data_IF_501675120038
#
_entry.id   IF_501675120038
#
_cell.length_a   1.000
_cell.length_b   1.000
_cell.length_c   1.000
_cell.angle_alpha   90.00
_cell.angle_beta   90.00
_cell.angle_gamma   90.00
#
_symmetry.space_group_name_H-M   'P 1'
#
loop_
_entity.id
_entity.type
_entity.pdbx_description
1 polymer ?
#
# COMPACT_ATOMS: atom_id res chain seq x y z
N UNK A 1 -18.91 25.82 -11.79
CA UNK A 1 -17.93 24.32 -11.98
C UNK A 1 -17.63 23.79 -10.84
N UNK A 2 -17.63 22.59 -11.56
CA UNK A 2 -17.96 21.23 -10.58
C UNK A 2 -16.38 20.59 -10.90
N UNK A 3 -15.71 20.43 -9.40
CA UNK A 3 -14.36 19.48 -9.41
C UNK A 3 -15.01 17.96 -9.07
N UNK A 4 -14.49 17.06 -9.42
CA UNK A 4 -14.46 15.89 -9.49
C UNK A 4 -13.64 14.90 -9.06
N UNK A 5 -14.06 14.45 -7.69
CA UNK A 5 -13.31 13.33 -7.01
C UNK A 5 -13.65 11.83 -7.35
N UNK A 6 -12.76 11.25 -8.54
CA UNK A 6 -12.98 9.88 -9.01
C UNK A 6 -12.51 9.18 -7.79
N UNK A 7 -13.50 8.40 -7.59
CA UNK A 7 -12.88 7.52 -6.31
C UNK A 7 -13.72 5.90 -6.83
N UNK A 8 -12.76 5.27 -6.90
CA UNK A 8 -12.99 3.70 -7.66
C UNK A 8 -13.82 3.97 -8.36
N UNK A 9 -15.03 3.55 -9.13
CA UNK A 9 -16.22 3.62 -10.39
C UNK A 9 -16.76 4.95 -10.24
N UNK A 10 -16.87 5.60 -9.37
CA UNK A 10 -17.63 6.82 -8.62
C UNK A 10 -17.09 8.39 -8.73
N UNK A 11 -17.43 9.09 -9.56
CA UNK A 11 -16.87 10.80 -9.59
C UNK A 11 -18.53 11.24 -8.87
N UNK A 12 -17.36 11.77 -7.98
CA UNK A 12 -18.00 12.41 -6.62
C UNK A 12 -17.68 14.13 -6.84
N UNK A 13 -18.82 14.45 -6.79
CA UNK A 13 -19.29 16.22 -6.81
C UNK A 13 -18.32 16.95 -5.78
N UNK A 14 -17.69 17.72 -5.45
CA UNK A 14 -17.02 18.07 -4.22
C UNK A 14 -16.73 19.48 -4.44
N UNK A 15 -18.22 20.04 -3.38
CA UNK A 15 -18.81 21.34 -3.32
C UNK A 15 -17.41 22.57 -2.37
N UNK A 16 -17.82 23.39 -3.12
CA UNK A 16 -16.74 24.78 -2.98
C UNK A 16 -16.87 24.63 -1.18
N UNK A 17 -15.49 24.95 -0.59
CA UNK A 17 -15.64 25.40 0.81
C UNK A 17 -14.87 23.65 1.28
N UNK A 18 -15.03 23.57 2.46
CA UNK A 18 -13.90 22.28 2.70
C UNK A 18 -14.55 21.21 2.96
N UNK A 19 -13.88 19.96 2.30
CA UNK A 19 -14.47 18.42 1.96
C UNK A 19 -13.36 17.22 2.46
N UNK A 20 -14.19 16.85 4.24
CA UNK A 20 -13.17 15.88 4.79
C UNK A 20 -13.55 14.38 4.76
N UNK A 21 -12.28 14.14 3.99
CA UNK A 21 -11.72 12.90 3.80
C UNK A 21 -11.05 12.07 4.81
N UNK A 22 -12.00 10.54 5.55
CA UNK A 22 -11.05 9.91 6.24
C UNK A 22 -12.06 8.76 6.59
N UNK A 23 -11.51 8.00 7.72
CA UNK A 23 -12.17 6.91 8.29
C UNK A 23 -13.72 7.55 8.96
N UNK A 24 -13.31 8.33 9.45
CA UNK A 24 -14.92 8.44 10.44
C UNK A 24 -15.86 8.45 9.46
N UNK A 25 -17.29 8.67 10.09
CA UNK A 25 -18.66 8.53 9.63
C UNK A 25 -18.63 10.35 9.32
N UNK A 26 -18.36 10.96 10.05
CA UNK A 26 -18.24 12.63 10.28
C UNK A 26 -17.46 12.85 8.79
N UNK A 27 -16.60 12.25 7.69
CA UNK A 27 -16.13 12.70 6.80
C UNK A 27 -16.88 12.80 5.59
N UNK A 28 -17.02 13.95 4.85
CA UNK A 28 -18.01 13.84 3.46
C UNK A 28 -17.53 12.80 2.72
N UNK A 29 -16.63 11.98 2.58
CA UNK A 29 -15.74 11.02 2.45
C UNK A 29 -14.98 9.91 3.17
N UNK A 30 -15.95 9.20 3.29
CA UNK A 30 -15.65 8.04 4.55
C UNK A 30 -14.90 6.98 3.83
N UNK A 31 -13.67 6.53 4.43
CA UNK A 31 -13.06 5.77 3.17
C UNK A 31 -12.93 4.49 4.52
N UNK A 32 -13.74 3.22 4.41
CA UNK A 32 -13.44 2.25 5.17
C UNK A 32 -12.08 1.88 4.56
N UNK A 33 -11.20 2.36 5.69
CA UNK A 33 -9.93 1.28 5.68
C UNK A 33 -9.12 1.94 6.47
N UNK A 34 -8.45 0.86 7.67
CA UNK A 34 -7.87 1.10 8.50
C UNK A 34 -6.24 2.03 8.64
N UNK A 35 -6.05 1.45 7.55
CA UNK A 35 -5.05 3.08 6.69
C UNK A 35 -5.22 4.24 7.02
N UNK A 36 -6.40 4.77 6.87
CA UNK A 36 -7.14 5.94 6.81
C UNK A 36 -7.54 6.40 8.69
N UNK A 37 -6.56 7.64 8.48
CA UNK A 37 -6.94 8.16 9.96
C UNK A 37 -8.54 8.59 10.34
N UNK A 38 -9.20 8.89 11.04
CA UNK A 38 -10.67 9.39 11.06
C UNK A 38 -10.95 10.76 10.81
N UNK A 39 -10.02 11.64 10.76
CA UNK A 39 -9.91 12.57 9.93
C UNK A 39 -8.32 12.48 9.37
N UNK A 40 -8.37 12.47 8.10
CA UNK A 40 -6.96 11.91 7.40
C UNK A 40 -6.83 12.99 7.06
N UNK A 41 -7.66 13.66 5.82
CA UNK A 41 -7.32 15.14 4.97
C UNK A 41 -8.71 15.73 4.46
N UNK A 42 -7.73 17.05 4.49
CA UNK A 42 -8.67 18.04 4.25
C UNK A 42 -8.28 18.67 2.50
N UNK A 43 -9.70 18.18 1.64
CA UNK A 43 -9.45 19.18 0.35
C UNK A 43 -10.45 20.24 0.85
N UNK A 44 -9.40 21.74 0.43
CA UNK A 44 -10.14 23.10 0.34
C UNK A 44 -10.44 23.39 -1.07
N UNK A 45 -11.57 24.06 -1.32
CA UNK A 45 -11.98 24.22 -2.71
C UNK A 45 -12.41 25.24 -2.96
N UNK A 46 -11.91 26.22 -3.62
CA UNK A 46 -12.23 27.26 -3.44
C UNK A 46 -12.25 27.73 -4.97
N UNK A 47 -12.27 29.46 -5.85
CA UNK A 47 -12.70 29.80 -6.55
C UNK A 47 -11.35 29.65 -8.05
N UNK A 48 -10.41 29.83 -6.86
CA UNK A 48 -8.80 29.63 -7.80
C UNK A 48 -7.95 28.06 -7.78
N UNK A 49 -9.09 27.29 -7.65
CA UNK A 49 -8.14 25.84 -7.47
C UNK A 49 -8.43 25.13 -6.09
N UNK A 50 -8.15 23.95 -6.08
CA UNK A 50 -8.22 22.99 -5.17
C UNK A 50 -6.99 22.92 -4.32
N UNK A 51 -6.56 22.79 -3.18
CA UNK A 51 -5.59 21.97 -2.21
C UNK A 51 -6.18 21.19 -1.58
N UNK A 52 -5.20 20.40 -1.23
CA UNK A 52 -5.31 19.52 -0.36
C UNK A 52 -4.32 19.72 0.90
N UNK A 53 -4.73 18.98 2.43
CA UNK A 53 -3.89 19.18 4.13
C UNK A 53 -3.90 17.63 4.46
N UNK A 54 -2.72 17.04 4.98
CA UNK A 54 -2.71 15.96 5.66
C UNK A 54 -3.38 16.18 7.07
N UNK A 55 -4.15 16.12 8.23
CA UNK A 55 -4.60 16.50 9.18
C UNK A 55 -3.56 15.81 10.52
N UNK A 56 -2.35 15.38 10.07
CA UNK A 56 -1.39 14.57 10.93
C UNK A 56 -2.01 13.44 11.14
N UNK A 57 -2.09 12.93 9.75
CA UNK A 57 -2.92 11.70 9.62
C UNK A 57 -1.26 10.37 9.98
N UNK A 58 -1.52 9.20 10.77
CA UNK A 58 -0.42 8.17 10.63
C UNK A 58 -0.15 8.15 9.67
N UNK A 59 -0.57 7.94 7.86
CA UNK A 59 0.13 6.99 7.49
C UNK A 59 0.81 8.39 6.06
N UNK A 60 0.16 9.52 5.91
CA UNK A 60 0.08 10.66 5.58
C UNK A 60 -0.61 10.65 4.05
N UNK A 61 -0.56 11.45 3.39
CA UNK A 61 -1.48 11.52 1.81
C UNK A 61 -0.15 11.77 1.02
N UNK A 62 -0.53 11.10 -0.10
CA UNK A 62 0.51 10.96 -1.19
C UNK A 62 -0.37 11.68 -2.60
N UNK A 63 0.50 12.51 -3.33
CA UNK A 63 -0.10 13.30 -4.60
C UNK A 63 0.99 12.44 -5.60
N UNK A 64 0.75 11.54 -6.52
CA UNK A 64 1.22 11.33 -7.82
C UNK A 64 2.57 10.64 -6.88
N UNK A 65 2.48 10.03 -6.10
CA UNK A 65 3.49 8.97 -5.40
C UNK A 65 4.12 9.31 -4.74
N UNK A 66 4.26 10.95 -4.27
CA UNK A 66 5.32 11.45 -3.61
C UNK A 66 4.32 12.24 -2.18
N UNK A 67 5.08 11.90 -0.94
CA UNK A 67 4.26 12.42 0.36
C UNK A 67 4.35 14.27 0.41
N UNK A 68 3.56 14.41 0.81
CA UNK A 68 3.03 16.23 0.81
C UNK A 68 3.41 16.28 2.13
N UNK A 69 3.86 17.70 2.23
CA UNK A 69 4.73 18.49 3.59
C UNK A 69 3.82 19.13 3.55
N UNK A 70 2.81 19.28 4.43
CA UNK A 70 1.79 20.70 4.74
C UNK A 70 1.14 20.53 3.64
N UNK A 71 -0.10 22.18 3.11
CA UNK A 71 -1.08 21.74 2.58
C UNK A 71 0.25 22.40 1.07
N UNK A 72 -0.65 21.17 0.13
CA UNK A 72 -0.54 21.49 -1.58
C UNK A 72 -1.24 21.47 -2.44
N UNK A 73 -1.34 22.58 -3.55
CA UNK A 73 -2.21 22.37 -4.53
C UNK A 73 -1.98 21.47 -5.66
N UNK A 74 -3.66 20.98 -5.91
CA UNK A 74 -3.50 20.02 -6.62
C UNK A 74 -4.03 20.46 -7.92
N UNK A 75 -3.56 19.83 -9.42
CA UNK A 75 -3.83 19.87 -11.06
C UNK A 75 -4.85 18.52 -11.02
N UNK A 76 -5.40 19.53 -12.28
CA UNK A 76 -6.33 18.16 -12.82
C UNK A 76 -5.38 17.04 -13.58
N UNK A 77 -6.35 15.71 -13.16
CA UNK A 77 -5.80 14.08 -13.30
C UNK A 77 -4.62 14.28 -11.85
N UNK A 78 -4.41 15.11 -11.14
CA UNK A 78 -3.80 14.41 -10.19
C UNK A 78 -4.02 13.15 -9.02
N UNK A 79 -3.12 12.30 -9.07
CA UNK A 79 -3.24 11.05 -8.29
C UNK A 79 -2.83 11.37 -6.77
N UNK A 80 -4.41 11.45 -5.38
CA UNK A 80 -4.38 11.70 -4.15
C UNK A 80 -4.81 10.17 -3.95
N UNK A 81 -3.40 9.81 -3.08
CA UNK A 81 -3.45 8.25 -2.16
C UNK A 81 -3.45 8.51 -1.04
N UNK A 82 -4.50 7.96 -0.12
CA UNK A 82 -5.04 7.64 1.33
C UNK A 82 -4.94 6.78 2.30
N UNK A 83 -4.23 5.84 2.52
CA UNK A 83 -3.55 4.89 3.19
C UNK A 83 -3.91 3.95 2.05
N UNK A 84 -4.38 3.38 1.85
CA UNK A 84 -4.58 1.83 0.72
C UNK A 84 -5.77 2.41 -0.37
N UNK A 85 -6.41 3.56 -0.45
CA UNK A 85 -7.28 3.91 -1.40
C UNK A 85 -6.60 5.18 -2.63
N UNK A 86 -7.05 4.98 -3.83
CA UNK A 86 -6.32 5.86 -4.72
C UNK A 86 -7.91 6.79 -4.74
N UNK A 87 -7.27 8.22 -5.21
CA UNK A 87 -8.58 8.75 -6.14
C UNK A 87 -8.09 9.69 -7.18
N UNK A 88 -8.56 10.42 -7.86
CA UNK A 88 -8.25 11.08 -8.99
C UNK A 88 -8.84 12.15 -8.95
N UNK A 89 -8.36 13.41 -9.09
CA UNK A 89 -8.77 14.82 -9.09
C UNK A 89 -9.38 15.18 -10.52
N UNK A 90 -10.66 15.74 -11.17
CA UNK A 90 -11.04 15.86 -12.27
C UNK A 90 -11.41 17.32 -12.20
N UNK A 91 -11.48 18.34 -13.64
CA UNK A 91 -12.19 19.21 -13.37
C UNK A 91 -11.33 21.01 -12.42
N UNK A 92 -10.47 20.24 -12.02
CA UNK A 92 -9.21 21.43 -11.20
C UNK A 92 -8.88 22.20 -12.44
N UNK A 93 -9.37 23.38 -11.61
CA UNK A 93 -8.47 24.67 -13.17
C UNK A 93 -7.08 24.61 -12.44
N UNK A 94 -6.18 25.11 -13.55
CA UNK A 94 -4.69 25.21 -12.62
C UNK A 94 -4.28 26.41 -12.28
N UNK A 95 -4.26 26.17 -11.18
CA UNK A 95 -3.49 27.96 -10.38
C UNK A 95 -2.77 28.20 -11.14
N UNK A 96 -2.72 29.31 -11.83
CA UNK A 96 -1.38 29.99 -12.92
C UNK A 96 -0.37 30.31 -11.39
N UNK A 97 0.90 30.01 -12.62
CA UNK A 97 2.55 29.51 -11.68
C UNK A 97 2.86 30.75 -11.04
N UNK A 98 2.72 30.49 -9.40
CA UNK A 98 3.39 31.30 -9.01
C UNK A 98 4.29 30.40 -7.42
N UNK A 99 5.52 30.50 -7.35
CA UNK A 99 6.11 29.99 -6.61
C UNK A 99 6.60 28.51 -5.83
N UNK A 100 7.66 27.57 -6.58
CA UNK A 100 8.58 27.13 -5.72
C UNK A 100 9.44 28.03 -4.80
N UNK A 101 9.42 27.62 -3.55
CA UNK A 101 11.36 27.72 -3.26
C UNK A 101 11.32 26.47 -2.98
N UNK A 102 12.69 25.93 -3.65
CA UNK A 102 13.29 24.53 -2.96
C UNK A 102 13.92 25.23 -1.16
N UNK A 103 13.78 23.73 -0.63
CA UNK A 103 14.72 23.49 0.38
C UNK A 103 15.24 22.32 0.57
N UNK A 104 16.26 22.30 -0.46
CA UNK A 104 18.04 21.13 0.13
C UNK A 104 18.47 21.82 1.61
N UNK A 105 18.87 20.73 2.22
CA UNK A 105 19.66 22.04 3.36
C UNK A 105 21.19 22.16 3.16
N UNK A 106 21.42 23.02 3.33
CA UNK A 106 23.38 23.03 2.88
C UNK A 106 23.58 22.70 3.73
N UNK A 107 24.52 22.40 4.17
CA UNK A 107 25.98 21.73 4.93
C UNK A 107 27.30 22.02 3.97
N UNK A 108 27.96 22.51 4.38
CA UNK A 108 29.15 23.55 4.16
C UNK A 108 30.49 22.53 3.78
N UNK A 109 31.30 23.21 3.10
CA UNK A 109 32.26 23.30 2.78
C UNK A 109 33.79 22.01 3.46
N UNK A 110 34.59 21.34 2.22
CA UNK A 110 35.97 21.93 1.92
C UNK A 110 36.14 21.11 0.57
N UNK A 111 36.79 21.67 0.08
CA UNK A 111 38.07 22.41 -0.47
C UNK A 111 38.42 20.79 -1.48
N UNK A 112 38.68 21.04 -2.54
CA UNK A 112 39.66 21.22 -3.55
C UNK A 112 39.87 21.31 -5.13
N UNK A 113 40.30 22.66 -5.13
CA UNK A 113 40.40 23.10 -7.11
C UNK A 113 41.48 21.74 -7.64
N UNK A 114 41.29 21.87 -8.64
CA UNK A 114 42.43 21.71 -10.07
C UNK A 114 41.81 21.71 -11.18
N UNK A 115 41.53 22.34 -12.45
CA UNK A 115 41.71 22.58 -13.27
C UNK A 115 42.90 21.78 -14.35
N UNK A 116 42.37 21.26 -15.23
CA UNK A 116 42.85 20.85 -16.69
C UNK A 116 41.80 20.85 -17.34
N UNK A 117 41.34 21.97 -18.29
CA UNK A 117 42.06 22.39 -19.98
C UNK A 117 42.05 21.26 -20.87
N UNK A 118 41.46 21.44 -22.38
CA UNK A 118 41.54 21.25 -23.48
C UNK A 118 41.80 19.92 -24.29
N UNK A 119 40.84 19.91 -25.03
CA UNK A 119 41.17 19.40 -26.73
C UNK A 119 41.34 18.31 -27.07
N UNK A 120 40.29 18.09 -28.32
CA UNK A 120 40.78 17.23 -29.57
C UNK A 120 40.13 15.91 -29.83
N UNK A 121 39.16 16.03 -31.08
CA UNK A 121 38.52 14.67 -31.57
C UNK A 121 40.12 13.95 -32.60
N UNK A 122 39.61 12.53 -32.94
CA UNK A 122 38.79 12.39 -34.19
C UNK A 122 37.79 11.18 -34.15
N UNK A 123 37.46 11.71 -35.37
CA UNK A 123 36.23 10.65 -35.94
C UNK A 123 37.22 9.21 -36.52
N UNK A 124 36.39 8.02 -36.60
CA UNK A 124 37.27 7.02 -37.71
C UNK A 124 36.01 6.18 -37.85
N UNK A 125 35.73 5.42 -38.93
CA UNK A 125 35.25 4.05 -39.87
C UNK A 125 35.39 3.29 -38.96
N UNK A 126 34.30 2.18 -39.73
CA UNK A 126 33.53 1.39 -40.03
C UNK A 126 33.00 0.17 -39.61
N UNK A 127 31.95 -0.44 -40.18
CA UNK A 127 31.28 -1.35 -40.62
C UNK A 127 31.38 -2.66 -39.14
N UNK A 128 29.87 -3.18 -39.53
CA UNK A 128 29.73 -4.49 -38.85
C UNK A 128 28.31 -4.87 -38.11
N UNK A 129 27.56 -5.13 -39.49
CA UNK A 129 26.10 -5.36 -39.23
C UNK A 129 25.71 -6.87 -38.79
N UNK A 130 25.33 -7.02 -37.68
CA UNK A 130 25.11 -8.19 -37.21
C UNK A 130 22.99 -8.01 -36.67
N UNK A 131 22.01 -8.13 -37.47
CA UNK A 131 20.68 -7.97 -37.00
C UNK A 131 20.55 -8.89 -36.03
N UNK A 132 20.40 -8.11 -34.75
CA UNK A 132 19.31 -8.66 -33.42
C UNK A 132 18.07 -8.28 -33.68
N UNK A 133 17.45 -9.00 -33.62
CA UNK A 133 15.50 -8.21 -33.97
C UNK A 133 15.57 -7.81 -32.35
N UNK A 134 15.58 -6.87 -32.08
CA UNK A 134 15.35 -6.13 -30.67
C UNK A 134 14.09 -6.50 -31.10
N UNK A 135 12.53 -7.38 -30.36
CA UNK A 135 11.50 -6.94 -30.31
C UNK A 135 11.71 -5.44 -29.19
N UNK A 136 11.21 -5.00 -29.73
CA UNK A 136 10.66 -3.67 -28.96
C UNK A 136 9.43 -3.72 -28.21
N UNK A 137 9.13 -3.92 -27.39
CA UNK A 137 8.27 -3.75 -26.33
C UNK A 137 7.89 -2.49 -26.48
N UNK A 138 6.68 -2.25 -26.45
CA UNK A 138 5.94 -1.09 -26.57
C UNK A 138 5.53 -0.62 -24.94
N UNK A 139 5.50 -0.12 -24.42
CA UNK A 139 5.27 0.14 -23.15
C UNK A 139 3.42 1.01 -23.03
N UNK A 140 3.04 -0.49 -22.66
CA UNK A 140 1.73 -0.27 -22.40
C UNK A 140 0.81 -1.20 -22.18
N UNK A 141 0.64 -1.43 -21.14
CA UNK A 141 -0.63 -1.91 -21.17
C UNK A 141 -0.93 -2.16 -19.22
N UNK A 142 -0.93 -1.44 -18.70
CA UNK A 142 -1.03 -1.48 -17.38
C UNK A 142 -2.69 -2.28 -17.07
N UNK A 143 -3.21 -3.72 -16.25
CA UNK A 143 -4.33 -4.26 -15.88
C UNK A 143 -5.09 -3.34 -15.99
N UNK A 144 -6.42 -3.17 -16.43
CA UNK A 144 -7.13 -2.06 -16.33
C UNK A 144 -8.12 -2.18 -14.90
N UNK A 145 -8.17 -3.82 -14.68
CA UNK A 145 -9.02 -4.08 -13.81
C UNK A 145 -8.70 -5.46 -12.59
N UNK A 146 -8.98 -5.17 -11.39
CA UNK A 146 -8.33 -6.19 -10.37
C UNK A 146 -8.77 -7.48 -11.36
N UNK A 147 -7.27 -8.22 -10.83
CA UNK A 147 -7.03 -9.80 -11.53
C UNK A 147 -8.90 -10.26 -10.36
N UNK A 148 -9.47 -11.12 -11.82
CA UNK A 148 -10.92 -11.79 -11.24
C UNK A 148 -10.88 -12.05 -9.96
N UNK A 149 -9.83 -12.49 -9.30
CA UNK A 149 -9.33 -13.62 -8.35
C UNK A 149 -9.29 -12.39 -6.95
N UNK A 150 -8.91 -11.76 -7.37
CA UNK A 150 -9.02 -10.38 -5.99
C UNK A 150 -10.14 -9.96 -5.80
N UNK A 151 -10.92 -9.35 -7.29
CA UNK A 151 -11.85 -9.19 -7.44
C UNK A 151 -12.85 -9.92 -6.63
N UNK A 152 -13.32 -11.22 -7.14
CA UNK A 152 -14.24 -12.07 -6.14
C UNK A 152 -13.83 -12.66 -5.07
N UNK A 153 -12.49 -12.35 -4.05
CA UNK A 153 -12.36 -12.25 -2.96
C UNK A 153 -12.65 -11.18 -1.93
N UNK A 154 -12.85 -9.81 -2.86
CA UNK A 154 -13.09 -8.37 -2.40
C UNK A 154 -14.67 -8.76 -1.95
N UNK A 155 -15.64 -9.43 -2.90
CA UNK A 155 -16.64 -9.18 -2.91
C UNK A 155 -17.30 -9.96 -1.80
N UNK A 156 -16.89 -11.57 -1.69
CA UNK A 156 -17.13 -12.56 -0.32
C UNK A 156 -16.46 -11.59 0.45
N UNK A 157 -15.37 -11.10 0.77
CA UNK A 157 -15.05 -10.12 1.88
C UNK A 157 -15.87 -8.93 2.37
N UNK A 158 -16.41 -8.38 1.41
CA UNK A 158 -17.65 -7.25 1.80
C UNK A 158 -18.75 -7.84 2.74
N UNK A 159 -19.22 -9.06 2.08
CA UNK A 159 -20.42 -10.08 2.70
C UNK A 159 -20.01 -10.67 4.52
N UNK A 160 -18.21 -11.10 3.78
CA UNK A 160 -18.24 -11.30 5.76
C UNK A 160 -17.98 -10.06 6.54
N UNK A 161 -17.55 -8.80 5.78
CA UNK A 161 -16.98 -7.57 6.59
C UNK A 161 -18.90 -7.13 7.22
N UNK A 162 -19.82 -7.07 6.65
CA UNK A 162 -21.18 -7.18 7.18
C UNK A 162 -21.42 -8.25 7.97
N UNK A 163 -21.25 -8.83 7.92
CA UNK A 163 -21.83 -10.33 8.99
C UNK A 163 -20.94 -10.01 10.14
N UNK A 164 -19.77 -9.60 10.09
CA UNK A 164 -18.79 -9.46 11.60
C UNK A 164 -19.29 -8.16 12.19
N UNK A 165 -19.55 -7.10 11.46
CA UNK A 165 -20.36 -5.56 11.82
C UNK A 165 -21.80 -6.33 12.30
N UNK A 166 -22.83 -7.23 12.51
CA UNK A 166 -23.31 -7.75 12.80
C UNK A 166 -23.35 -8.78 14.04
N UNK A 167 -22.17 -8.88 14.24
CA UNK A 167 -21.55 -9.71 15.22
C UNK A 167 -22.11 -11.71 15.20
N UNK A 168 -22.81 -11.63 13.48
CA UNK A 168 -22.14 -13.20 12.87
C UNK A 168 -20.98 -13.46 12.62
N UNK A 169 -20.17 -13.87 13.36
CA UNK A 169 -18.28 -14.25 13.63
C UNK A 169 -18.54 -15.49 12.72
N UNK A 170 -19.19 -16.59 13.14
CA UNK A 170 -19.12 -18.08 12.41
C UNK A 170 -19.79 -17.98 10.98
N UNK A 171 -20.61 -16.93 10.53
CA UNK A 171 -20.97 -16.76 9.03
C UNK A 171 -19.99 -16.23 8.62
N UNK A 172 -19.65 -14.88 8.88
CA UNK A 172 -18.31 -14.69 8.34
C UNK A 172 -16.92 -15.04 8.02
N UNK A 173 -16.73 -16.10 8.86
CA UNK A 173 -16.01 -17.24 9.10
C UNK A 173 -16.16 -18.40 7.50
N UNK A 174 -17.41 -18.88 7.25
CA UNK A 174 -18.03 -19.87 6.74
C UNK A 174 -18.10 -19.25 5.21
N UNK A 175 -17.94 -17.89 5.17
CA UNK A 175 -18.38 -17.49 4.05
C UNK A 175 -16.93 -17.16 3.09
N UNK A 176 -15.73 -16.99 4.31
CA UNK A 176 -14.33 -16.68 3.46
C UNK A 176 -13.38 -18.00 3.83
N UNK A 177 -13.86 -18.94 4.56
CA UNK A 177 -12.82 -20.31 4.73
C UNK A 177 -12.52 -20.84 3.98
N UNK A 178 -13.33 -21.05 2.68
CA UNK A 178 -13.42 -21.73 1.28
C UNK A 178 -12.15 -20.95 0.33
N UNK A 179 -12.16 -19.23 0.09
CA UNK A 179 -11.36 -19.23 -0.31
C UNK A 179 -10.07 -18.66 0.03
N UNK A 180 -9.97 -18.59 1.46
CA UNK A 180 -8.74 -18.95 1.87
C UNK A 180 -8.21 -20.12 1.88
N UNK A 181 -8.88 -20.98 2.31
CA UNK A 181 -8.02 -22.54 2.15
C UNK A 181 -7.92 -23.21 0.52
N UNK A 182 -8.55 -22.10 -0.66
CA UNK A 182 -8.22 -22.69 -1.57
C UNK A 182 -6.91 -21.94 -2.35
N UNK A 183 -6.70 -20.33 -1.69
CA UNK A 183 -5.74 -19.68 -2.17
C UNK A 183 -4.35 -20.09 -0.98
N UNK A 184 -4.31 -21.22 0.26
CA UNK A 184 -3.31 -21.66 0.59
C UNK A 184 -2.98 -22.64 0.13
N UNK A 185 -4.04 -23.64 -0.47
CA UNK A 185 -3.28 -24.66 -1.42
C UNK A 185 -2.63 -24.55 -2.37
N UNK A 186 -3.37 -24.01 -3.49
CA UNK A 186 -2.69 -22.86 -4.32
C UNK A 186 -0.83 -22.48 -4.30
N UNK A 187 -0.76 -21.93 -2.89
CA UNK A 187 0.49 -21.63 -2.60
C UNK A 187 1.21 -22.89 -2.01
N UNK A 188 0.72 -23.82 -1.78
CA UNK A 188 1.71 -24.84 -1.28
C UNK A 188 2.00 -25.46 -2.29
N UNK A 189 1.12 -25.74 -3.56
CA UNK A 189 1.32 -26.48 -4.62
C UNK A 189 2.38 -25.87 -5.54
N UNK A 190 1.90 -24.63 -5.51
CA UNK A 190 2.83 -23.67 -6.51
C UNK A 190 4.43 -23.19 -6.40
N UNK A 191 4.22 -22.69 -4.72
CA UNK A 191 5.37 -21.96 -4.31
C UNK A 191 5.37 -20.42 -4.89
N UNK A 192 6.75 -20.03 -4.52
CA UNK A 192 6.92 -18.53 -5.26
C UNK A 192 6.30 -18.30 -6.53
N UNK A 193 5.72 -17.24 -6.70
CA UNK A 193 4.49 -16.47 -7.79
C UNK A 193 3.36 -17.61 -8.09
N UNK A 194 3.01 -18.42 -7.25
CA UNK A 194 1.66 -19.07 -7.79
C UNK A 194 0.67 -18.17 -7.46
N UNK A 195 0.60 -17.41 -6.60
CA UNK A 195 -0.34 -16.21 -6.40
C UNK A 195 -0.09 -14.89 -6.32
N UNK A 196 -1.03 -14.58 -6.63
CA UNK A 196 -0.63 -12.73 -6.94
C UNK A 196 -0.44 -11.69 -5.33
N UNK A 197 0.54 -11.09 -5.41
CA UNK A 197 0.89 -10.64 -4.01
C UNK A 197 -0.32 -9.70 -3.33
N UNK A 198 -1.15 -9.06 -4.45
CA UNK A 198 -2.48 -8.26 -3.84
C UNK A 198 -3.15 -9.68 -3.15
N UNK A 199 -3.62 -10.44 -3.84
CA UNK A 199 -4.54 -11.40 -3.59
C UNK A 199 -4.30 -12.02 -1.76
N UNK A 200 -2.52 -12.27 -1.92
CA UNK A 200 -2.26 -12.41 -0.84
C UNK A 200 -2.24 -11.67 0.57
N UNK A 201 -2.22 -10.27 0.24
CA UNK A 201 -2.24 -9.14 0.95
C UNK A 201 -3.34 -8.70 1.71
N UNK A 202 -4.61 -9.39 0.68
CA UNK A 202 -6.21 -9.49 1.22
C UNK A 202 -6.55 -10.69 1.40
N UNK A 203 -6.20 -11.85 1.22
CA UNK A 203 -6.70 -12.61 1.96
C UNK A 203 -5.29 -12.45 3.00
N UNK A 204 -4.29 -12.25 3.72
CA UNK A 204 -3.71 -12.03 4.78
C UNK A 204 -4.75 -10.86 5.67
N UNK A 205 -5.18 -9.90 5.41
CA UNK A 205 -6.00 -8.78 5.71
C UNK A 205 -6.91 -9.30 6.81
N UNK A 206 -7.98 -10.30 5.60
CA UNK A 206 -9.24 -10.83 5.80
C UNK A 206 -9.11 -12.39 7.08
N UNK A 207 -7.91 -13.05 6.81
CA UNK A 207 -7.58 -13.52 7.46
C UNK A 207 -7.13 -12.85 9.37
N UNK A 208 -6.35 -12.38 9.19
CA UNK A 208 -6.46 -11.12 9.99
C UNK A 208 -7.65 -10.81 11.00
N UNK A 209 -8.48 -10.40 9.97
CA UNK A 209 -9.91 -9.79 11.21
C UNK A 209 -10.63 -11.28 11.33
N UNK A 210 -10.59 -12.04 10.83
CA UNK A 210 -11.51 -13.30 11.37
C UNK A 210 -10.35 -13.70 12.67
N UNK A 211 -9.23 -14.03 12.41
CA UNK A 211 -8.64 -13.43 14.12
C UNK A 211 -9.17 -13.17 15.51
N UNK A 212 -9.12 -11.86 14.80
CA UNK A 212 -9.27 -10.64 15.85
C UNK A 212 -11.09 -10.96 16.43
N UNK A 213 -11.59 -11.34 15.54
CA UNK A 213 -12.86 -11.92 15.74
C UNK A 213 -13.48 -12.93 16.64
N UNK A 214 -12.94 -14.16 16.24
CA UNK A 214 -12.78 -15.70 16.73
C UNK A 214 -11.68 -15.92 17.92
N UNK A 215 -10.80 -15.22 18.03
CA UNK A 215 -9.79 -15.40 18.63
C UNK A 215 -9.22 -16.64 18.72
N UNK A 216 -9.22 -17.33 17.08
CA UNK A 216 -8.32 -18.60 17.50
C UNK A 216 -7.07 -17.77 16.27
N UNK A 217 -6.13 -19.10 16.73
CA UNK A 217 -4.94 -18.71 16.84
C UNK A 217 -4.39 -19.14 15.21
N UNK A 218 -5.47 -19.93 14.11
CA UNK A 218 -5.31 -20.58 13.33
C UNK A 218 -5.56 -19.63 11.94
N UNK A 219 -5.87 -18.34 12.73
CA UNK A 219 -5.87 -17.63 11.15
C UNK A 219 -4.82 -16.69 11.63
N UNK A 220 -3.87 -16.84 12.42
CA UNK A 220 -2.59 -15.93 12.56
C UNK A 220 -1.56 -16.76 11.74
N UNK A 221 -1.38 -18.60 11.99
CA UNK A 221 -1.24 -19.19 11.83
C UNK A 221 -0.71 -19.22 10.31
N UNK A 222 -1.87 -19.37 9.41
CA UNK A 222 -2.70 -18.99 8.19
C UNK A 222 -1.69 -17.68 7.51
N UNK A 223 -1.56 -16.70 7.82
CA UNK A 223 -1.15 -16.00 7.45
C UNK A 223 0.45 -15.92 7.47
N UNK A 224 1.18 -16.44 8.64
CA UNK A 224 2.47 -16.60 8.73
C UNK A 224 2.99 -18.03 7.30
N UNK A 225 2.24 -18.97 7.16
CA UNK A 225 2.38 -19.64 6.61
C UNK A 225 2.22 -19.53 4.48
N UNK A 226 1.06 -18.85 4.60
CA UNK A 226 0.91 -17.91 3.05
C UNK A 226 2.05 -17.05 2.96
N UNK A 227 2.80 -16.37 3.97
CA UNK A 227 3.39 -15.21 3.13
C UNK A 227 5.21 -16.19 3.44
N UNK A 228 5.15 -17.08 4.50
CA UNK A 228 6.21 -17.64 4.17
C UNK A 228 6.29 -18.59 3.19
N UNK A 229 5.43 -19.52 2.27
CA UNK A 229 5.49 -20.09 1.31
C UNK A 229 6.13 -19.36 0.18
N UNK A 230 4.83 -18.11 -0.33
CA UNK A 230 5.12 -16.99 -1.44
C UNK A 230 6.99 -16.10 -1.12
N UNK A 231 7.29 -16.20 0.24
CA UNK A 231 8.29 -15.14 0.21
C UNK A 231 8.00 -13.98 0.32
N UNK A 232 7.21 -13.53 0.78
CA UNK A 232 6.23 -11.96 0.45
C UNK A 232 6.28 -11.18 2.23
N UNK A 233 6.63 -10.09 1.82
CA UNK A 233 7.15 -9.24 3.00
C UNK A 233 5.75 -8.77 3.60
N UNK A 234 4.79 -9.23 4.68
CA UNK A 234 3.70 -8.60 5.26
C UNK A 234 3.70 -6.72 5.22
N UNK A 235 2.60 -6.32 4.62
CA UNK A 235 2.53 -5.20 4.67
C UNK A 235 2.75 -4.56 6.29
N UNK A 236 3.12 -3.03 6.52
CA UNK A 236 3.44 -2.28 7.82
C UNK A 236 1.83 -2.39 8.88
N UNK A 237 0.75 -2.17 7.90
CA UNK A 237 -0.12 -1.93 8.33
C UNK A 237 -1.08 -3.73 9.39
N UNK A 238 -0.56 -4.42 8.34
CA UNK A 238 -1.26 -5.58 8.74
C UNK A 238 0.07 -6.26 9.91
N UNK A 239 1.52 -6.03 10.06
CA UNK A 239 2.00 -6.33 10.96
C UNK A 239 1.85 -5.69 12.58
N UNK A 240 1.14 -3.83 12.12
CA UNK A 240 0.33 -3.38 13.52
C UNK A 240 -0.38 -3.71 14.22
N UNK A 241 -1.58 -4.24 12.98
CA UNK A 241 -2.92 -5.14 13.73
C UNK A 241 -2.64 -6.37 13.94
N UNK A 242 -1.68 -7.07 13.59
CA UNK A 242 -0.79 -8.33 13.87
C UNK A 242 -0.85 -8.10 15.73
N UNK A 243 0.26 -6.99 16.25
CA UNK A 243 0.53 -6.97 17.44
C UNK A 243 -0.87 -6.58 18.14
N UNK A 244 -2.12 -6.38 17.96
CA UNK A 244 -3.29 -6.38 18.75
C UNK A 244 -3.99 -7.37 18.86
N UNK A 245 -3.92 -8.04 17.45
CA UNK A 245 -4.48 -9.09 17.84
C UNK A 245 -3.83 -10.53 18.24
N UNK A 246 -2.27 -10.78 18.31
CA UNK A 246 -1.89 -11.32 19.33
C UNK A 246 -1.99 -11.57 20.48
N UNK A 247 -2.35 -10.26 21.25
CA UNK A 247 -2.72 -10.01 22.69
C UNK A 247 -3.90 -11.21 22.93
N UNK A 248 -5.07 -11.58 21.80
CA UNK A 248 -6.16 -11.46 22.11
C UNK A 248 -6.33 -13.27 21.83
N UNK A 249 -5.73 -13.39 21.23
CA UNK A 249 -5.95 -15.34 20.06
C UNK A 249 -5.03 -16.27 21.19
N UNK A 250 -5.64 -17.09 21.31
CA UNK A 250 -4.98 -18.59 21.57
C UNK A 250 -4.73 -19.49 20.80
N UNK A 251 -3.40 -20.10 21.75
CA UNK A 251 -3.40 -21.44 20.13
C UNK A 251 -2.47 -20.72 19.19
N UNK A 252 -1.58 -19.52 19.29
CA UNK A 252 -0.77 -19.74 17.69
C UNK A 252 0.36 -20.59 17.93
N UNK A 253 0.58 -21.22 16.27
CA UNK A 253 2.21 -21.51 16.56
C UNK A 253 3.14 -21.07 16.21
N UNK A 254 3.91 -20.42 17.13
CA UNK A 254 4.76 -20.44 17.20
C UNK A 254 6.28 -20.16 16.02
N UNK A 255 6.20 -21.79 16.12
CA UNK A 255 7.28 -21.95 15.08
C UNK A 255 7.17 -22.04 13.34
N UNK A 256 5.57 -21.25 13.37
CA UNK A 256 5.94 -20.85 12.06
C UNK A 256 5.86 -19.24 11.90
N UNK A 257 5.53 -18.30 12.84
CA UNK A 257 6.32 -17.47 12.76
C UNK A 257 7.95 -17.44 12.86
N UNK A 258 8.41 -18.21 13.94
CA UNK A 258 9.90 -18.07 13.69
C UNK A 258 10.30 -18.79 12.26
N UNK A 259 9.90 -19.47 11.25
CA UNK A 259 10.19 -19.81 9.96
C UNK A 259 10.05 -18.89 8.86
N UNK A 260 8.64 -18.15 9.44
CA UNK A 260 8.65 -16.93 9.04
C UNK A 260 10.03 -15.65 8.93
N UNK A 261 9.87 -14.89 10.00
CA UNK A 261 11.31 -14.58 10.17
C UNK A 261 12.50 -14.50 9.70
N UNK A 262 12.65 -16.26 9.85
CA UNK A 262 14.38 -16.91 9.75
C UNK A 262 14.06 -16.42 7.43
N UNK A 263 12.96 -17.14 7.24
CA UNK A 263 13.05 -16.86 5.52
C UNK A 263 13.17 -14.94 5.21
N UNK A 264 12.54 -14.49 6.39
CA UNK A 264 12.97 -13.14 5.70
C UNK A 264 14.09 -12.77 5.90
N UNK A 265 14.77 -13.44 6.69
CA UNK A 265 16.51 -12.48 7.54
C UNK A 265 17.25 -13.31 6.42
N UNK A 266 17.20 -14.31 5.63
CA UNK A 266 18.09 -15.01 4.68
C UNK A 266 18.38 -14.01 3.62
N UNK A 267 17.06 -12.84 3.53
CA UNK A 267 16.91 -12.61 2.41
C UNK A 267 17.24 -10.73 2.97
N UNK A 268 18.06 -10.37 4.13
CA UNK A 268 17.60 -8.91 4.83
C UNK A 268 18.80 -8.40 3.91
N UNK A 269 20.04 -8.50 3.12
CA UNK A 269 20.61 -7.76 2.54
C UNK A 269 20.40 -7.25 1.35
N UNK A 270 19.12 -7.96 0.36
CA UNK A 270 18.74 -7.39 -0.33
C UNK A 270 17.44 -5.92 0.04
N UNK A 271 17.23 -6.16 0.70
CA UNK A 271 16.21 -4.87 1.42
C UNK A 271 16.19 -3.35 1.85
N UNK A 272 15.57 -2.53 1.19
CA UNK A 272 15.48 -1.02 1.63
C UNK A 272 15.80 -0.76 3.44
N UNK A 273 15.92 0.19 3.14
CA UNK A 273 15.58 0.57 4.66
C UNK A 273 14.35 0.55 5.65
N UNK A 274 13.20 0.75 4.83
CA UNK A 274 11.76 0.64 5.15
C UNK A 274 11.69 -1.10 5.32
N UNK A 275 11.92 -1.92 4.60
CA UNK A 275 11.56 -3.42 4.66
C UNK A 275 12.56 -3.90 5.93
N UNK A 276 13.48 -3.48 5.86
CA UNK A 276 14.41 -3.76 7.23
C UNK A 276 13.75 -3.56 8.64
N UNK A 277 12.63 -2.50 8.41
CA UNK A 277 12.35 -1.86 9.51
C UNK A 277 10.61 -2.61 10.13
N UNK A 278 10.19 -3.09 8.80
CA UNK A 278 9.04 -4.12 8.97
C UNK A 278 9.40 -5.46 9.67
N UNK A 279 10.70 -6.05 8.83
CA UNK A 279 11.20 -7.10 9.26
C UNK A 279 12.15 -7.02 10.76
N UNK A 280 12.45 -6.19 11.62
CA UNK A 280 12.47 -5.86 13.07
C UNK A 280 11.35 -6.05 13.51
N UNK A 281 10.04 -5.41 13.13
CA UNK A 281 8.81 -5.62 13.73
C UNK A 281 8.11 -6.58 13.77
N UNK A 282 9.04 -7.13 12.75
CA UNK A 282 7.79 -9.17 12.87
C UNK A 282 8.28 -9.85 13.61
N UNK A 283 9.84 -9.48 14.09
CA UNK A 283 10.79 -10.47 14.64
C UNK A 283 10.18 -9.96 16.50
N UNK A 284 10.19 -8.83 16.81
CA UNK A 284 9.21 -8.33 17.70
C UNK A 284 7.91 -8.63 18.14
N UNK A 285 7.04 -9.61 17.08
CA UNK A 285 6.02 -10.18 17.21
C UNK A 285 6.38 -11.57 17.85
N UNK A 286 6.89 -12.00 17.44
CA UNK A 286 7.78 -13.10 18.12
C UNK A 286 7.72 -13.49 19.49
N UNK A 287 8.79 -12.31 20.47
CA UNK A 287 8.89 -12.19 21.41
C UNK A 287 7.68 -11.93 22.26
N UNK A 288 6.71 -11.27 21.38
CA UNK A 288 5.30 -10.89 22.14
C UNK A 288 4.48 -12.19 22.18
N UNK A 289 3.89 -12.99 21.15
CA UNK A 289 3.72 -14.22 21.39
C UNK A 289 4.47 -15.58 21.89
N UNK A 290 5.86 -15.57 22.27
CA UNK A 290 6.66 -16.22 23.70
C UNK A 290 5.94 -16.08 24.86
N UNK A 291 5.42 -14.60 25.18
CA UNK A 291 4.95 -14.63 26.82
C UNK A 291 3.91 -15.12 26.82
N UNK A 292 3.21 -15.99 26.01
CA UNK A 292 1.87 -16.12 26.22
C UNK A 292 2.12 -17.86 26.38
#
# INVERSE_FOLDING_TARGET
MGIRLRYLAHDLEVPLGEFFIGRSADCQLSLDDPLVSRRHALLTVGEGGVAIEDLGSRNGVLINGARIAGRQVLSDGDKIAIGGQEMFLLGAIEPSSAHSPRSAPLWTRQQNARTVDMSEMPAGEDDGATAIASRRSLPGLVPQHPDKRVHALSLIGSVADKALALGRVDEAERILQRSLSDILTKARDGGVGAVQPELVEKASMYAARLAAATGRGSWINYIFELNTRLELLLPAYLVDELYSVLRKVKAVDMSILRGYAKRLRERAGERTPAERFILQRIEGLERLGALK
#
